data_IF_949849729405
#
_entry.id   IF_949849729405
#
_cell.length_a   1.000
_cell.length_b   1.000
_cell.length_c   1.000
_cell.angle_alpha   90.00
_cell.angle_beta   90.00
_cell.angle_gamma   90.00
#
_symmetry.space_group_name_H-M   'P 1'
#
loop_
_entity.id
_entity.type
_entity.pdbx_description
1 polymer ?
#
# COMPACT_ATOMS: atom_id res chain seq x y z
N UNK A 1 -18.08 -11.60 -20.33
CA UNK A 1 -18.10 -10.09 -20.35
C UNK A 1 -16.42 -9.85 -20.48
N UNK A 2 -16.23 -9.52 -21.19
CA UNK A 2 -14.88 -8.50 -21.08
C UNK A 2 -14.31 -7.75 -20.08
N UNK A 3 -12.93 -7.80 -19.83
CA UNK A 3 -12.66 -6.74 -18.89
C UNK A 3 -12.66 -5.06 -18.57
N UNK A 4 -12.65 -4.65 -20.07
CA UNK A 4 -13.92 -3.33 -20.17
C UNK A 4 -15.04 -3.25 -19.76
N UNK A 5 -15.62 -4.34 -20.21
CA UNK A 5 -17.13 -4.17 -20.10
C UNK A 5 -17.37 -4.70 -18.10
N UNK A 6 -16.99 -5.45 -18.00
CA UNK A 6 -17.14 -5.49 -16.16
C UNK A 6 -16.81 -4.49 -15.55
N UNK A 7 -15.51 -3.65 -15.91
CA UNK A 7 -15.08 -2.67 -14.84
C UNK A 7 -16.04 -1.03 -15.50
N UNK A 8 -16.13 -1.11 -16.22
CA UNK A 8 -17.34 0.37 -16.81
C UNK A 8 -18.38 -0.29 -15.95
N UNK A 9 -18.98 -1.65 -16.06
CA UNK A 9 -20.55 -2.01 -14.87
C UNK A 9 -19.93 -1.17 -13.55
N UNK A 10 -18.84 -2.09 -13.00
CA UNK A 10 -18.18 -1.42 -11.59
C UNK A 10 -18.38 0.25 -11.73
N UNK A 11 -17.40 0.58 -12.59
CA UNK A 11 -17.44 1.92 -12.52
C UNK A 11 -19.10 2.93 -12.42
N UNK A 12 -19.39 2.60 -13.59
CA UNK A 12 -21.07 2.64 -13.20
C UNK A 12 -21.70 2.52 -11.66
N UNK A 13 -21.78 1.63 -11.25
CA UNK A 13 -22.03 1.08 -9.81
C UNK A 13 -21.74 2.13 -9.21
N UNK A 14 -20.12 2.37 -8.64
CA UNK A 14 -19.72 3.04 -7.94
C UNK A 14 -19.88 4.26 -8.19
N UNK A 15 -20.34 4.94 -8.98
CA UNK A 15 -20.19 6.31 -9.35
C UNK A 15 -21.97 7.00 -9.00
N UNK A 16 -22.89 5.42 -9.12
CA UNK A 16 -24.26 5.80 -8.86
C UNK A 16 -24.47 5.32 -7.32
N UNK A 17 -23.47 5.07 -6.77
CA UNK A 17 -23.86 4.99 -5.08
C UNK A 17 -23.39 5.82 -4.19
N UNK A 18 -22.97 7.33 -4.70
CA UNK A 18 -22.42 8.14 -4.15
C UNK A 18 -22.83 9.38 -4.72
N UNK A 19 -23.42 10.40 -3.42
CA UNK A 19 -23.98 11.39 -3.97
C UNK A 19 -23.17 12.68 -4.85
N UNK A 20 -22.14 12.68 -4.83
CA UNK A 20 -20.69 13.10 -5.92
C UNK A 20 -20.11 12.19 -6.54
N UNK A 21 -20.34 11.00 -6.94
CA UNK A 21 -19.71 10.19 -7.61
C UNK A 21 -19.58 10.73 -8.88
N UNK A 22 -18.22 10.96 -9.97
CA UNK A 22 -17.96 10.97 -11.39
C UNK A 22 -16.59 10.62 -11.21
N UNK A 23 -16.45 10.63 -12.70
CA UNK A 23 -14.97 10.24 -13.24
C UNK A 23 -14.24 11.35 -12.71
N UNK A 24 -14.06 12.62 -12.39
CA UNK A 24 -13.40 13.73 -12.38
C UNK A 24 -13.17 13.24 -10.69
N UNK A 25 -13.54 13.00 -9.71
CA UNK A 25 -13.37 12.08 -8.44
C UNK A 25 -12.96 10.72 -8.47
N UNK A 26 -13.03 9.84 -9.20
CA UNK A 26 -12.54 9.06 -9.74
C UNK A 26 -11.47 9.29 -10.07
N UNK A 27 -11.23 9.94 -11.08
CA UNK A 27 -9.80 9.72 -11.58
C UNK A 27 -8.63 10.76 -10.73
N UNK A 28 -8.83 11.61 -9.41
CA UNK A 28 -8.21 11.70 -8.10
C UNK A 28 -8.43 11.24 -7.06
N UNK A 29 -9.26 9.93 -7.35
CA UNK A 29 -9.06 8.94 -5.90
C UNK A 29 -8.54 7.48 -6.70
N UNK A 30 -7.76 7.64 -8.31
CA UNK A 30 -7.29 6.32 -8.22
C UNK A 30 -6.00 6.49 -8.74
N UNK A 31 -5.92 7.66 -8.83
CA UNK A 31 -4.81 8.84 -9.53
C UNK A 31 -4.47 8.34 -11.01
N UNK A 32 -5.99 7.60 -11.67
CA UNK A 32 -5.76 7.67 -12.83
C UNK A 32 -6.17 8.49 -14.17
N UNK A 33 -5.62 8.89 -15.05
CA UNK A 33 -6.05 10.43 -15.44
C UNK A 33 -7.58 10.57 -16.10
N UNK A 34 -8.23 11.58 -15.86
CA UNK A 34 -9.58 11.40 -16.39
C UNK A 34 -9.98 11.29 -17.64
N UNK A 35 -8.97 11.82 -19.15
CA UNK A 35 -8.90 11.02 -20.50
C UNK A 35 -9.07 9.58 -20.55
N UNK A 36 -8.01 8.89 -19.72
CA UNK A 36 -7.65 7.41 -19.55
C UNK A 36 -9.34 6.49 -19.05
N UNK A 37 -10.00 6.99 -17.87
CA UNK A 37 -10.50 7.08 -17.24
C UNK A 37 -11.86 6.75 -18.64
N UNK A 38 -11.91 7.94 -18.89
CA UNK A 38 -13.23 8.60 -20.25
C UNK A 38 -13.28 7.51 -21.41
N UNK A 39 -11.84 6.96 -21.65
CA UNK A 39 -11.35 6.35 -22.82
C UNK A 39 -11.92 4.49 -22.26
N UNK A 40 -12.24 4.43 -21.11
CA UNK A 40 -12.33 2.59 -20.64
C UNK A 40 -13.32 3.07 -20.33
N UNK A 41 -14.53 4.51 -20.36
CA UNK A 41 -16.20 4.24 -19.78
C UNK A 41 -16.59 4.62 -22.07
N UNK A 42 -15.66 4.36 -22.66
CA UNK A 42 -16.44 4.73 -23.80
C UNK A 42 -15.56 3.28 -24.55
N UNK A 43 -15.26 2.55 -24.17
CA UNK A 43 -14.70 1.27 -24.80
C UNK A 43 -13.32 1.26 -26.07
N UNK A 44 -12.61 2.83 -25.63
CA UNK A 44 -12.03 3.22 -26.52
C UNK A 44 -10.52 2.81 -26.23
N UNK A 45 -10.49 2.09 -24.74
CA UNK A 45 -9.34 1.77 -24.55
C UNK A 45 -9.50 0.52 -23.72
N UNK A 46 -8.48 -0.48 -23.93
CA UNK A 46 -8.32 -1.87 -22.93
C UNK A 46 -7.21 -1.43 -22.01
N UNK A 47 -7.29 -1.21 -20.74
CA UNK A 47 -6.67 -0.98 -19.19
C UNK A 47 -5.67 -1.82 -19.29
N UNK A 48 -4.53 -2.03 -19.10
CA UNK A 48 -3.00 -2.78 -18.85
C UNK A 48 -3.64 -2.84 -16.82
N UNK A 49 -2.36 -3.62 -16.43
CA UNK A 49 -2.86 -4.65 -15.37
C UNK A 49 -2.77 -3.62 -13.87
N UNK A 50 -1.72 -2.56 -14.02
CA UNK A 50 -1.47 -1.83 -13.63
C UNK A 50 -2.69 -0.16 -13.17
N UNK A 51 -3.30 0.08 -14.06
CA UNK A 51 -4.54 0.68 -14.62
C UNK A 51 -5.76 0.09 -13.90
N UNK A 52 -5.80 -1.15 -14.35
CA UNK A 52 -7.08 -1.62 -13.79
C UNK A 52 -7.06 -1.74 -11.67
N UNK A 53 -5.81 -2.25 -11.34
CA UNK A 53 -5.25 -2.09 -9.97
C UNK A 53 -6.04 -1.05 -9.46
N UNK A 54 -5.25 0.06 -10.20
CA UNK A 54 -5.38 1.82 -9.70
C UNK A 54 -7.20 2.04 -9.78
N UNK A 55 -8.31 1.17 -10.36
CA UNK A 55 -9.28 1.59 -10.41
C UNK A 55 -10.26 0.86 -9.60
N UNK A 56 -9.87 -0.70 -9.23
CA UNK A 56 -10.46 -1.54 -8.71
C UNK A 56 -10.09 -1.19 -7.36
N UNK A 57 -9.10 -1.04 -6.57
CA UNK A 57 -8.77 -0.52 -5.46
C UNK A 57 -9.36 0.38 -4.73
N UNK A 58 -10.18 1.40 -5.53
CA UNK A 58 -10.80 2.21 -5.35
C UNK A 58 -12.36 2.21 -5.26
N UNK A 59 -12.70 1.23 -6.11
CA UNK A 59 -14.29 1.12 -6.74
C UNK A 59 -14.92 0.06 -5.74
N UNK A 60 -13.93 -0.98 -5.74
CA UNK A 60 -14.61 -2.11 -5.22
C UNK A 60 -13.87 -2.86 -3.68
N UNK A 61 -14.59 -3.62 -3.16
CA UNK A 61 -13.84 -4.13 -1.87
C UNK A 61 -12.68 -4.91 -2.39
N UNK A 62 -11.68 -5.48 -1.75
CA UNK A 62 -10.60 -6.43 -1.46
C UNK A 62 -10.79 -7.54 -2.13
N UNK A 63 -12.07 -8.30 -1.50
CA UNK A 63 -12.04 -9.30 -2.16
C UNK A 63 -13.21 -9.88 -3.95
N UNK A 64 -13.47 -8.59 -3.86
CA UNK A 64 -14.38 -8.30 -5.07
C UNK A 64 -13.10 -7.78 -6.58
N UNK A 65 -12.14 -6.70 -5.94
CA UNK A 65 -11.16 -6.47 -6.56
C UNK A 65 -10.45 -7.80 -7.13
N UNK A 66 -9.57 -8.40 -5.67
CA UNK A 66 -9.05 -9.68 -6.59
C UNK A 66 -9.62 -10.80 -7.30
N UNK A 67 -11.03 -10.94 -7.38
CA UNK A 67 -11.85 -11.72 -7.92
C UNK A 67 -11.80 -11.42 -9.46
N UNK A 68 -11.83 -9.80 -9.49
CA UNK A 68 -11.92 -9.05 -10.70
C UNK A 68 -10.47 -9.10 -11.54
N UNK A 69 -9.53 -9.01 -10.91
CA UNK A 69 -8.27 -9.01 -11.33
C UNK A 69 -7.39 -10.82 -11.42
N UNK A 70 -8.03 -11.63 -10.70
CA UNK A 70 -7.54 -13.09 -11.03
C UNK A 70 -8.13 -13.70 -12.35
N UNK A 71 -9.44 -13.04 -12.77
CA UNK A 71 -10.36 -13.63 -13.56
C UNK A 71 -9.61 -12.70 -15.08
N UNK A 72 -9.36 -11.41 -15.40
CA UNK A 72 -8.73 -11.25 -16.27
C UNK A 72 -7.45 -11.24 -16.30
N UNK A 73 -6.54 -11.18 -15.14
CA UNK A 73 -4.89 -11.68 -15.30
C UNK A 73 -4.46 -12.84 -14.71
N UNK A 74 -4.88 -14.18 -15.39
CA UNK A 74 -5.03 -15.23 -14.74
C UNK A 74 -3.02 -15.27 -14.47
N UNK A 75 -2.25 -14.97 -15.13
CA UNK A 75 -1.04 -15.21 -14.90
C UNK A 75 -0.63 -14.65 -13.47
N UNK A 76 -1.34 -13.72 -13.02
CA UNK A 76 -0.92 -12.94 -11.95
C UNK A 76 -1.82 -13.45 -10.88
N UNK A 77 -2.86 -14.37 -10.65
CA UNK A 77 -3.13 -15.14 -10.00
C UNK A 77 -3.05 -15.66 -9.11
N UNK A 78 -2.06 -16.28 -8.99
CA UNK A 78 -0.88 -17.15 -8.32
C UNK A 78 -0.21 -15.92 -6.80
N UNK A 79 0.15 -15.02 -7.91
CA UNK A 79 0.61 -13.90 -6.93
C UNK A 79 -0.39 -13.51 -5.81
N UNK A 80 -1.59 -12.82 -6.23
CA UNK A 80 -2.72 -12.25 -5.20
C UNK A 80 -3.05 -13.51 -4.74
N UNK A 81 -3.47 -14.53 -5.04
CA UNK A 81 -3.91 -15.83 -3.70
C UNK A 81 -2.78 -16.18 -2.77
N UNK A 82 -1.82 -16.03 -2.76
CA UNK A 82 0.03 -16.25 -2.05
C UNK A 82 -0.27 -14.78 -1.31
N UNK A 83 -0.59 -13.28 -1.62
CA UNK A 83 -0.60 -12.11 -0.98
C UNK A 83 -2.04 -12.44 0.21
N UNK A 84 -2.92 -12.72 -0.25
CA UNK A 84 -4.18 -13.01 0.61
C UNK A 84 -4.13 -14.13 1.83
N UNK A 85 -3.03 -15.54 1.43
CA UNK A 85 -2.62 -16.15 2.46
C UNK A 85 -1.66 -15.11 3.38
N UNK A 86 -1.15 -14.24 3.43
CA UNK A 86 -0.18 -13.54 4.33
C UNK A 86 -1.15 -12.24 4.29
N UNK A 87 -2.26 -12.42 4.13
CA UNK A 87 -3.02 -11.09 4.91
C UNK A 87 -2.69 -9.43 4.65
N UNK A 88 -2.42 -9.36 2.97
CA UNK A 88 -2.01 -7.98 2.66
C UNK A 88 -3.72 -7.59 1.98
N UNK A 89 -3.76 -6.56 2.51
CA UNK A 89 -4.85 -5.54 1.46
C UNK A 89 -4.47 -4.81 0.22
N UNK A 90 -4.97 -4.86 -0.69
CA UNK A 90 -5.13 -3.72 -1.65
C UNK A 90 -5.87 -2.88 -1.18
N UNK A 91 -4.93 -1.32 -1.24
CA UNK A 91 -5.70 -0.42 -0.56
C UNK A 91 -4.96 0.54 -2.24
N UNK A 92 -6.04 1.47 -2.76
CA UNK A 92 -6.01 2.72 -3.21
C UNK A 92 -6.34 3.50 -1.92
N UNK A 93 -5.03 3.89 -1.64
CA UNK A 93 -5.54 5.51 -0.56
C UNK A 93 -5.20 6.68 -1.28
N UNK A 94 -5.17 6.58 -2.89
CA UNK A 94 -4.80 7.67 -3.83
C UNK A 94 -4.84 8.63 -3.06
N UNK A 95 -3.46 9.85 -3.31
CA UNK A 95 -3.93 11.48 -2.31
C UNK A 95 -3.14 11.51 -1.80
N UNK A 96 -3.43 10.69 -0.14
CA UNK A 96 -3.11 10.66 1.25
C UNK A 96 -2.01 10.05 1.20
N UNK A 97 -1.82 8.61 1.28
CA UNK A 97 -0.69 8.19 0.78
C UNK A 97 0.79 8.90 0.06
N UNK A 98 0.24 8.87 -1.06
CA UNK A 98 1.25 10.11 -2.01
C UNK A 98 1.84 11.47 -0.89
N UNK A 99 0.83 11.66 -0.05
CA UNK A 99 1.48 12.98 0.14
C UNK A 99 1.60 12.81 1.81
N UNK A 100 2.26 12.21 2.16
CA UNK A 100 2.62 11.58 3.86
C UNK A 100 3.73 12.85 3.76
N UNK A 101 3.62 13.19 5.06
CA UNK A 101 4.91 13.78 5.61
C UNK A 101 5.56 12.92 6.02
N UNK A 102 6.89 12.91 6.34
CA UNK A 102 8.02 12.31 7.32
C UNK A 102 6.99 11.74 8.69
N UNK A 103 6.49 12.96 9.19
CA UNK A 103 5.93 12.71 10.83
C UNK A 103 4.83 11.70 10.76
N UNK A 104 4.19 11.90 9.92
CA UNK A 104 3.02 11.43 9.01
C UNK A 104 3.34 9.94 9.17
N UNK A 105 3.83 9.59 8.06
CA UNK A 105 4.73 8.29 7.71
C UNK A 105 5.28 7.65 9.39
N UNK A 106 5.79 8.32 10.43
CA UNK A 106 6.70 8.08 11.02
C UNK A 106 5.54 7.51 12.47
N UNK A 107 3.98 8.59 12.72
CA UNK A 107 3.30 8.42 13.18
C UNK A 107 2.41 7.03 12.81
N UNK A 108 2.21 7.05 11.92
CA UNK A 108 1.63 5.70 11.01
C UNK A 108 2.35 4.03 11.32
N UNK A 109 3.63 4.15 11.23
CA UNK A 109 4.63 2.96 11.42
C UNK A 109 4.73 2.83 12.58
N UNK A 110 4.74 3.72 13.71
CA UNK A 110 4.53 3.54 15.03
C UNK A 110 3.73 2.98 16.00
N UNK A 111 2.61 3.92 14.93
CA UNK A 111 1.31 3.23 15.47
C UNK A 111 0.76 1.51 14.65
N UNK A 112 1.39 0.91 14.84
CA UNK A 112 1.55 -0.14 14.05
C UNK A 112 1.84 -1.44 14.86
N UNK A 113 1.30 -2.72 14.66
CA UNK A 113 1.21 -3.59 16.12
C UNK A 113 0.45 -3.34 16.91
N UNK A 114 0.76 -3.23 18.66
CA UNK A 114 0.48 -2.73 19.32
C UNK A 114 -0.27 -1.41 19.72
N UNK A 115 0.52 -0.61 18.52
CA UNK A 115 -0.06 1.06 18.73
C UNK A 115 0.95 1.65 19.36
N UNK A 116 1.27 2.83 19.84
CA UNK A 116 1.74 3.76 20.57
C UNK A 116 1.19 4.92 21.16
N UNK A 117 1.70 5.35 22.05
CA UNK A 117 1.22 6.28 23.42
C UNK A 117 1.61 7.75 22.46
N UNK A 118 0.59 8.72 22.93
CA UNK A 118 0.58 9.87 22.32
C UNK A 118 1.90 10.46 22.79
N UNK A 119 2.05 10.80 24.57
CA UNK A 119 3.20 11.71 24.93
C UNK A 119 4.40 10.53 23.83
N UNK A 120 4.58 9.18 24.03
CA UNK A 120 5.81 8.80 22.88
C UNK A 120 5.88 8.78 21.76
N UNK A 121 4.61 9.49 20.95
CA UNK A 121 4.89 10.42 19.60
C UNK A 121 5.10 11.36 20.19
N UNK A 122 5.00 12.32 21.02
CA UNK A 122 5.23 13.32 21.25
C UNK A 122 6.70 13.94 21.22
N UNK A 123 7.26 12.85 22.75
CA UNK A 123 8.86 12.30 22.38
C UNK A 123 9.50 12.54 21.76
N UNK A 124 8.76 11.80 20.50
CA UNK A 124 9.87 11.78 19.27
C UNK A 124 9.75 12.74 18.41
N UNK A 125 8.19 12.91 18.41
CA UNK A 125 7.93 14.32 16.94
C UNK A 125 7.40 15.37 17.63
N UNK A 126 7.30 15.86 18.57
CA UNK A 126 6.67 17.05 19.34
C UNK A 126 5.57 17.24 18.96
N UNK A 127 5.26 19.20 18.80
CA UNK A 127 3.96 19.28 18.35
C UNK A 127 3.49 18.22 16.73
N UNK A 128 4.67 18.21 15.70
CA UNK A 128 4.13 17.63 14.86
C UNK A 128 3.87 15.97 14.78
N UNK A 129 3.47 15.30 16.12
CA UNK A 129 2.57 14.54 16.67
C UNK A 129 1.10 14.39 16.30
N UNK A 130 0.67 16.04 16.97
CA UNK A 130 -0.61 16.48 17.14
C UNK A 130 -1.35 16.74 15.81
N UNK A 131 -0.56 17.31 14.47
CA UNK A 131 -0.70 17.17 13.45
C UNK A 131 -0.92 15.92 12.54
N UNK A 132 0.20 15.39 12.66
CA UNK A 132 0.26 13.97 12.07
C UNK A 132 -1.07 13.14 12.52
N UNK A 133 -1.30 13.25 13.72
CA UNK A 133 -2.18 12.16 14.31
C UNK A 133 -3.88 12.39 13.72
N UNK A 134 -4.12 14.22 13.98
CA UNK A 134 -5.13 14.86 12.88
C UNK A 134 -5.19 14.28 12.14
N UNK A 135 -4.94 14.07 10.72
CA UNK A 135 -4.51 14.07 9.22
C UNK A 135 -4.90 12.65 9.30
N UNK A 136 -4.17 11.89 10.09
CA UNK A 136 -4.44 10.16 9.57
C UNK A 136 -5.42 10.12 10.12
N UNK A 137 -6.21 10.46 11.39
CA UNK A 137 -7.73 10.01 11.58
C UNK A 137 -8.68 10.68 10.64
N UNK A 138 -8.25 11.86 10.17
CA UNK A 138 -9.27 12.10 8.84
C UNK A 138 -9.41 11.49 7.89
N UNK A 139 -8.12 10.73 7.62
CA UNK A 139 -7.80 10.12 6.33
C UNK A 139 -8.10 8.81 6.69
N UNK A 140 -9.38 8.23 8.11
CA UNK A 140 -9.53 6.88 8.24
C UNK A 140 -8.28 5.79 8.29
N UNK A 141 -6.87 6.14 8.72
CA UNK A 141 -5.54 5.53 8.54
C UNK A 141 -5.31 4.82 9.71
N UNK A 142 -5.51 6.00 11.26
CA UNK A 142 -5.55 5.46 12.48
C UNK A 142 -6.33 5.31 13.17
N UNK A 143 -6.61 5.00 14.24
CA UNK A 143 -7.86 4.99 15.33
C UNK A 143 -6.60 5.97 16.52
N UNK A 144 -7.68 6.23 17.64
CA UNK A 144 -7.20 7.06 18.88
C UNK A 144 -8.04 5.93 20.12
N UNK A 145 -7.28 4.92 20.80
CA UNK A 145 -7.92 4.19 21.74
C UNK A 145 -7.24 5.25 23.47
N UNK A 146 -8.04 5.97 24.00
CA UNK A 146 -7.56 6.69 25.16
C UNK A 146 -6.23 7.54 24.52
N UNK A 147 -5.22 6.66 25.53
CA UNK A 147 -4.19 7.95 24.92
C UNK A 147 -2.91 6.68 23.75
N UNK A 148 -3.92 5.74 23.48
CA UNK A 148 -3.03 5.10 22.45
C UNK A 148 -3.82 4.77 20.98
N UNK A 149 -2.78 5.42 19.96
CA UNK A 149 -2.85 5.72 18.74
C UNK A 149 -2.80 4.18 17.89
N UNK A 150 -3.46 3.30 17.42
CA UNK A 150 -3.37 2.15 16.61
C UNK A 150 -3.32 2.66 14.68
N UNK A 151 -2.99 2.31 14.10
CA UNK A 151 -3.08 1.85 12.58
C UNK A 151 -4.16 0.69 12.63
N UNK A 152 -5.49 1.23 11.72
CA UNK A 152 -6.58 0.47 11.24
C UNK A 152 -6.07 -0.42 10.22
N UNK A 153 -4.93 -0.24 9.40
CA UNK A 153 -4.44 -0.75 8.61
C UNK A 153 -3.55 -1.35 8.56
N UNK A 154 -3.12 -3.14 8.52
CA UNK A 154 -2.17 -3.49 8.68
C UNK A 154 -1.72 -4.26 6.82
N UNK A 155 -0.18 -4.37 6.79
CA UNK A 155 0.01 -4.62 5.25
C UNK A 155 -0.59 -4.11 3.93
N UNK A 156 0.18 -2.98 3.34
CA UNK A 156 -0.07 -2.49 2.01
C UNK A 156 0.84 -2.36 1.51
N UNK A 157 -0.01 -2.80 0.39
CA UNK A 157 0.57 -3.07 -1.31
C UNK A 157 0.14 -1.77 -2.14
N UNK A 158 1.51 -1.32 -2.51
CA UNK A 158 1.57 0.15 -3.15
C UNK A 158 1.00 -0.28 -4.82
N UNK A 159 0.38 0.26 -5.21
CA UNK A 159 0.25 -0.31 -6.84
C UNK A 159 0.52 0.66 -7.98
N UNK A 160 0.83 1.89 -7.60
CA UNK A 160 0.96 3.29 -8.50
C UNK A 160 3.07 3.16 -7.74
N UNK A 161 3.80 3.39 -8.93
CA UNK A 161 5.25 3.68 -8.76
C UNK A 161 5.30 4.88 -8.05
N UNK A 162 4.97 5.67 -7.95
CA UNK A 162 4.95 7.24 -7.59
C UNK A 162 5.12 7.12 -6.06
N UNK A 163 4.15 6.22 -5.64
CA UNK A 163 3.70 6.44 -4.15
C UNK A 163 4.64 5.18 -3.63
N UNK A 164 4.95 4.28 -4.09
CA UNK A 164 6.18 3.03 -3.68
C UNK A 164 7.65 4.39 -3.13
N UNK A 165 8.22 4.86 -5.07
CA UNK A 165 8.96 6.02 -4.81
C UNK A 165 8.94 6.71 -3.52
N UNK A 166 7.95 7.76 -3.55
CA UNK A 166 8.01 8.69 -2.75
C UNK A 166 7.73 7.87 -0.92
N UNK A 167 7.43 6.53 -0.58
CA UNK A 167 7.34 6.12 0.43
C UNK A 167 9.14 5.17 0.58
N UNK A 168 9.34 5.08 -0.22
CA UNK A 168 11.11 4.64 -0.16
C UNK A 168 11.74 5.85 0.61
N UNK A 169 11.71 7.16 -0.29
CA UNK A 169 12.00 8.25 0.49
C UNK A 169 11.74 8.81 1.87
N UNK A 170 10.65 8.63 2.11
CA UNK A 170 10.40 8.82 3.60
C UNK A 170 11.10 7.62 4.59
N UNK A 171 10.49 6.69 4.31
CA UNK A 171 11.68 5.52 4.55
C UNK A 171 13.21 5.67 5.04
N UNK A 172 13.69 6.36 3.83
CA UNK A 172 15.13 6.66 4.38
C UNK A 172 15.21 7.95 5.06
N UNK A 173 14.64 8.56 4.95
CA UNK A 173 14.36 10.19 5.57
C UNK A 173 14.37 9.78 7.09
N UNK A 174 13.55 8.68 7.40
CA UNK A 174 13.44 7.98 9.17
C UNK A 174 14.69 6.95 9.65
N UNK A 175 15.72 7.17 8.41
CA UNK A 175 17.27 6.57 8.74
C UNK A 175 17.79 7.26 10.29
N UNK A 176 18.13 6.78 10.96
CA UNK A 176 18.97 7.05 12.07
C UNK A 176 20.18 6.69 12.06
N UNK A 177 21.41 7.39 11.79
CA UNK A 177 22.52 7.44 11.80
C UNK A 177 23.39 6.93 13.07
N UNK A 178 22.79 7.39 14.02
CA UNK A 178 23.42 7.90 15.43
C UNK A 178 22.83 6.07 16.61
N UNK A 179 22.48 5.66 15.58
CA UNK A 179 21.28 4.12 16.29
C UNK A 179 21.85 3.35 15.80
N UNK A 180 22.56 2.98 14.39
CA UNK A 180 23.05 1.38 14.05
C UNK A 180 23.79 1.08 14.94
N UNK A 181 23.18 -0.11 15.64
CA UNK A 181 23.98 -1.05 16.32
C UNK A 181 24.71 -1.89 15.72
N UNK A 182 25.46 -2.98 16.54
CA UNK A 182 26.90 -4.05 15.75
C UNK A 182 25.62 -4.88 14.92
N UNK A 183 24.85 -5.06 14.75
CA UNK A 183 24.14 -5.68 13.69
C UNK A 183 23.95 -5.02 12.53
N UNK A 184 24.62 -3.77 12.42
CA UNK A 184 24.31 -2.78 10.88
C UNK A 184 23.15 -2.75 10.48
N UNK A 185 23.08 -1.83 9.47
CA UNK A 185 21.99 -2.19 8.36
C UNK A 185 22.27 -3.08 7.25
N UNK A 186 21.29 -3.88 6.93
CA UNK A 186 21.52 -4.44 5.85
C UNK A 186 21.00 -4.02 4.58
N UNK A 187 21.77 -3.57 3.42
CA UNK A 187 21.79 -2.89 2.13
C UNK A 187 21.72 -4.08 1.43
N UNK A 188 21.35 -4.50 0.38
CA UNK A 188 21.54 -5.45 -0.67
C UNK A 188 21.05 -5.38 -2.15
N UNK A 189 21.43 -5.12 -3.60
CA UNK A 189 21.18 -5.20 -4.64
C UNK A 189 21.49 -6.51 -5.12
N UNK A 190 20.08 -6.74 -5.60
CA UNK A 190 20.23 -8.26 -6.77
C UNK A 190 19.87 -7.61 -8.28
N UNK A 191 20.66 -7.68 -9.40
CA UNK A 191 20.29 -7.66 -10.41
C UNK A 191 20.54 -8.64 -11.25
N UNK A 192 19.92 -9.21 -12.04
CA UNK A 192 20.37 -10.05 -12.79
C UNK A 192 18.94 -10.26 -14.28
N UNK A 193 19.79 -10.66 -15.36
CA UNK A 193 18.67 -10.83 -16.60
C UNK A 193 17.89 -12.08 -16.16
N UNK A 194 16.47 -11.99 -15.74
CA UNK A 194 15.60 -13.32 -15.42
C UNK A 194 14.87 -13.23 -16.50
N UNK A 195 14.59 -14.42 -16.98
CA UNK A 195 13.29 -15.22 -17.66
C UNK A 195 11.91 -15.00 -16.91
N UNK A 196 10.89 -14.86 -17.72
CA UNK A 196 9.66 -15.23 -16.99
C UNK A 196 9.52 -16.26 -15.60
N UNK A 197 9.79 -17.23 -15.87
CA UNK A 197 10.28 -17.98 -14.36
C UNK A 197 10.82 -17.87 -13.75
N UNK A 198 12.04 -17.38 -13.90
CA UNK A 198 12.91 -16.38 -12.77
C UNK A 198 12.13 -15.56 -12.33
N UNK A 199 11.43 -14.45 -12.70
CA UNK A 199 10.72 -13.65 -12.25
C UNK A 199 9.94 -14.17 -11.42
N UNK A 200 8.98 -15.31 -11.67
CA UNK A 200 7.76 -15.63 -10.89
C UNK A 200 8.36 -16.37 -9.46
N UNK A 201 10.07 -16.76 -9.92
CA UNK A 201 10.59 -17.16 -8.78
C UNK A 201 11.09 -16.85 -7.62
N UNK A 202 11.85 -15.18 -8.13
CA UNK A 202 12.30 -14.25 -7.51
C UNK A 202 11.00 -13.71 -6.47
N UNK A 203 9.78 -13.16 -7.35
CA UNK A 203 8.17 -12.90 -6.75
C UNK A 203 8.20 -14.15 -5.72
N UNK A 204 7.85 -15.23 -5.61
CA UNK A 204 7.65 -15.87 -4.86
C UNK A 204 8.61 -15.81 -3.49
N UNK A 205 10.04 -16.20 -3.73
CA UNK A 205 11.06 -16.02 -2.29
C UNK A 205 10.38 -14.70 -1.55
N UNK A 206 10.36 -13.19 -2.25
CA UNK A 206 9.65 -12.33 -1.86
C UNK A 206 8.74 -12.73 -1.08
N UNK A 207 7.52 -13.04 -1.75
CA UNK A 207 6.63 -13.43 -0.45
C UNK A 207 6.77 -14.03 0.36
N UNK A 208 7.41 -15.08 0.04
CA UNK A 208 8.08 -16.14 1.49
C UNK A 208 8.66 -15.25 2.85
N UNK A 209 10.13 -14.37 1.98
CA UNK A 209 10.42 -13.25 3.47
C UNK A 209 9.41 -12.88 3.84
N UNK A 210 8.97 -11.85 3.30
CA UNK A 210 7.56 -11.21 3.62
C UNK A 210 6.76 -11.99 5.02
N UNK A 211 6.26 -13.24 4.37
CA UNK A 211 5.57 -14.31 6.03
C UNK A 211 6.03 -14.47 6.82
N UNK A 212 7.85 -14.30 6.59
CA UNK A 212 8.47 -14.58 7.88
C UNK A 212 8.94 -13.91 8.62
N UNK A 213 9.06 -12.32 7.50
CA UNK A 213 8.98 -11.24 8.55
C UNK A 213 7.75 -10.78 9.44
N UNK A 214 6.13 -11.04 8.22
CA UNK A 214 5.19 -10.93 8.95
C UNK A 214 4.99 -11.64 10.39
N UNK A 215 5.37 -13.00 10.63
CA UNK A 215 5.10 -13.55 12.02
C UNK A 215 6.26 -13.09 13.14
N UNK A 216 7.35 -12.36 12.43
CA UNK A 216 8.44 -11.68 13.69
C UNK A 216 7.49 -10.64 14.28
N UNK A 217 7.17 -9.91 13.06
CA UNK A 217 6.28 -8.58 13.80
C UNK A 217 5.08 -8.76 14.13
N UNK A 218 4.69 -9.76 14.30
CA UNK A 218 3.05 -10.07 14.61
C UNK A 218 3.58 -10.78 16.59
N UNK A 219 4.91 -11.52 16.53
CA UNK A 219 4.46 -12.07 17.77
C UNK A 219 5.02 -11.65 18.98
N UNK A 220 4.17 -11.51 19.94
CA UNK A 220 3.81 -10.94 21.29
C UNK A 220 5.72 -10.75 21.72
N UNK A 221 6.64 -12.29 21.78
CA UNK A 221 7.31 -12.49 22.27
C UNK A 221 8.67 -11.60 21.67
N UNK A 222 8.85 -10.98 20.71
CA UNK A 222 9.38 -9.98 19.77
C UNK A 222 9.04 -8.21 19.96
N UNK A 223 8.14 -8.11 20.40
CA UNK A 223 7.51 -6.55 20.95
C UNK A 223 8.89 -5.65 21.78
N UNK A 224 8.55 -4.59 21.55
CA UNK A 224 9.53 -3.76 22.18
C UNK A 224 9.43 -2.70 21.80
N UNK A 225 10.45 -1.69 21.83
CA UNK A 225 10.45 -0.22 22.35
C UNK A 225 11.49 0.61 20.96
N UNK A 226 11.80 -0.22 19.78
CA UNK A 226 12.43 -0.16 18.91
C UNK A 226 11.65 -0.13 17.83
N UNK A 227 11.34 1.15 16.71
CA UNK A 227 10.59 1.02 15.14
C UNK A 227 12.35 0.39 14.65
N UNK A 228 11.67 -0.75 13.74
CA UNK A 228 12.17 -1.71 13.13
C UNK A 228 11.82 -1.39 12.04
N UNK A 229 12.29 -0.58 10.67
CA UNK A 229 11.57 -0.34 9.33
C UNK A 229 12.60 -1.15 7.97
N UNK A 230 11.92 -2.50 7.31
CA UNK A 230 12.00 -3.15 6.61
C UNK A 230 11.42 -2.91 5.57
N UNK A 231 12.73 -2.48 4.47
CA UNK A 231 11.43 -1.76 3.25
C UNK A 231 11.74 -2.56 2.16
N UNK A 232 10.96 -3.81 1.17
CA UNK A 232 11.55 -4.87 0.38
C UNK A 232 10.57 -4.30 -0.94
N UNK A 233 11.31 -4.17 -1.89
CA UNK A 233 11.02 -3.92 -3.38
C UNK A 233 11.76 -4.63 -4.66
N UNK A 234 11.27 -4.78 -5.34
CA UNK A 234 11.07 -5.35 -6.82
C UNK A 234 10.81 -4.61 -7.79
N UNK A 235 11.80 -4.10 -8.66
CA UNK A 235 11.75 -3.88 -9.94
C UNK A 235 11.70 -3.98 -11.47
N UNK A 236 11.66 -3.76 -12.30
CA UNK A 236 11.84 -3.97 -14.18
C UNK A 236 12.72 -2.93 -14.27
N UNK A 237 13.92 -2.71 -14.79
CA UNK A 237 14.65 -2.07 -15.68
C UNK A 237 14.73 -2.84 -17.06
N UNK A 238 14.52 -1.99 -17.74
CA UNK A 238 14.22 -2.35 -19.69
C UNK A 238 16.16 -2.15 -19.97
#
# INVERSE_FOLDING_TARGET
>A
MILVEELQTEIDQWMSSRRNGNLSVLSRLSGVSYPTLRRIMQAEFTPNLETVMQVVSVILDDKQGRSLLCRHFPDFAPIFKKQEDVGYRMLNMAGLLQTLTKEEFMVFNLASGQGVSRTRLHEKLGQQADIAILRLTAADLIETHGDVVKTKIKNVSFANLEEVLHHMGLAIQCFDRDKVNDAGSHYGIFSERLNQEGIEAASLAMVELKKRLVEVFTDPKYFGDRLYINVLSSSYMD
#
